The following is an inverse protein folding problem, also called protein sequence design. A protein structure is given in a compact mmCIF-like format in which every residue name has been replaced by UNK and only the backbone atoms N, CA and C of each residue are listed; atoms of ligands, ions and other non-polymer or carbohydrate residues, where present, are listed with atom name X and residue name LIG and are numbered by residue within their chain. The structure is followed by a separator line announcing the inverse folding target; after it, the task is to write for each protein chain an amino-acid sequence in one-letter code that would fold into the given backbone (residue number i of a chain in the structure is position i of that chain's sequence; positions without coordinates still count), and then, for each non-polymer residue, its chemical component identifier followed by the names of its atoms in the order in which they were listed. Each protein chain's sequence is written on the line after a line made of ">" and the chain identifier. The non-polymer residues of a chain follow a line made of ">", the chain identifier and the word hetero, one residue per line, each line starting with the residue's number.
data_IF_149936509628
#
_entry.id   IF_149936509628
#
_cell.length_a   1.000
_cell.length_b   1.000
_cell.length_c   1.000
_cell.angle_alpha   90.00
_cell.angle_beta   90.00
_cell.angle_gamma   90.00
#
_symmetry.space_group_name_H-M   'P 1'
#
loop_
_entity.id
_entity.type
_entity.pdbx_description
1 polymer ?
#
# COMPACT_ATOMS: atom_id res chain seq x y z
N UNK A 1 13.02 -1.29 9.52
CA UNK A 1 12.85 -2.01 8.11
C UNK A 1 12.38 -1.48 7.05
N UNK A 2 13.02 -1.52 6.00
CA UNK A 2 13.22 -0.58 4.88
C UNK A 2 12.19 -1.67 3.81
N UNK A 3 11.14 -1.35 3.14
CA UNK A 3 10.39 -2.18 2.57
C UNK A 3 10.54 -1.67 0.91
N UNK A 4 10.86 -2.24 0.23
CA UNK A 4 10.95 -2.44 -1.52
C UNK A 4 10.19 -3.26 -2.07
N UNK A 5 9.48 -2.88 -3.17
CA UNK A 5 8.50 -3.09 -3.70
C UNK A 5 8.02 -3.15 -5.56
N UNK A 6 8.50 -4.05 -6.38
CA UNK A 6 8.45 -3.69 -7.50
C UNK A 6 7.37 -4.31 -8.34
N UNK A 7 6.22 -2.89 -8.58
CA UNK A 7 5.15 -3.08 -9.30
C UNK A 7 5.49 -2.99 -10.70
N UNK A 8 5.21 -4.37 -11.81
CA UNK A 8 5.11 -4.01 -13.27
C UNK A 8 3.45 -3.65 -13.38
N UNK A 9 3.40 -2.46 -13.59
CA UNK A 9 2.51 -1.40 -14.00
C UNK A 9 3.22 -0.05 -14.80
N UNK A 10 2.48 0.15 -15.46
CA UNK A 10 2.59 1.69 -16.02
C UNK A 10 2.49 2.70 -15.31
N UNK A 11 3.96 3.40 -14.74
CA UNK A 11 4.36 4.52 -13.63
C UNK A 11 3.68 5.23 -14.33
N UNK A 12 2.53 5.84 -13.50
CA UNK A 12 2.40 7.49 -13.86
C UNK A 12 2.84 8.25 -13.13
N UNK A 13 3.63 8.91 -13.31
CA UNK A 13 5.05 10.26 -13.27
C UNK A 13 4.52 10.95 -11.19
N UNK A 14 2.78 11.37 -11.50
CA UNK A 14 2.51 12.67 -10.54
C UNK A 14 2.46 12.14 -8.84
N UNK A 15 2.46 10.82 -8.67
CA UNK A 15 2.49 10.53 -6.72
C UNK A 15 4.02 9.88 -6.50
N UNK A 16 4.83 9.90 -7.76
CA UNK A 16 6.23 9.95 -7.07
C UNK A 16 6.90 10.88 -6.11
N UNK A 17 6.41 11.73 -6.17
CA UNK A 17 7.22 13.03 -5.32
C UNK A 17 6.84 13.45 -4.15
N UNK A 18 5.44 12.68 -3.48
CA UNK A 18 4.76 13.34 -2.84
C UNK A 18 4.98 11.94 -1.65
N UNK A 19 5.59 11.54 0.00
CA UNK A 19 5.22 11.65 0.92
C UNK A 19 4.49 10.44 0.95
N UNK A 20 4.41 8.47 1.06
CA UNK A 20 2.88 8.19 1.07
C UNK A 20 2.24 8.23 2.12
N UNK A 21 3.00 8.98 3.45
CA UNK A 21 2.32 8.82 4.45
C UNK A 21 1.06 10.54 3.94
N UNK A 22 1.73 11.57 3.62
CA UNK A 22 0.93 12.25 3.77
C UNK A 22 -0.34 12.36 2.15
N UNK A 23 -0.17 11.66 1.50
CA UNK A 23 -1.32 11.11 0.49
C UNK A 23 -1.85 9.68 1.09
N UNK A 24 -1.71 9.28 1.99
CA UNK A 24 -2.94 8.22 2.82
C UNK A 24 -3.46 8.93 3.71
N UNK A 25 -2.84 10.13 4.40
CA UNK A 25 -3.61 11.01 5.28
C UNK A 25 -4.47 11.32 4.83
N UNK A 26 -4.27 12.10 3.37
CA UNK A 26 -5.22 12.93 3.09
C UNK A 26 -6.69 12.50 2.27
N UNK A 27 -6.47 11.26 1.56
CA UNK A 27 -7.47 9.99 0.65
C UNK A 27 -8.51 9.39 1.78
N UNK A 28 -7.19 8.94 2.98
CA UNK A 28 -7.91 7.95 4.20
C UNK A 28 -7.98 8.09 5.43
N UNK A 29 -7.26 9.48 5.76
CA UNK A 29 -7.18 9.46 7.40
C UNK A 29 -8.29 10.28 7.89
N UNK A 30 -9.36 10.97 7.43
CA UNK A 30 -10.20 11.90 7.31
C UNK A 30 -11.05 11.53 9.33
N UNK A 31 -11.22 10.14 9.12
CA UNK A 31 -11.77 9.41 10.63
C UNK A 31 -11.16 8.05 10.74
N UNK A 32 -9.91 7.94 10.33
CA UNK A 32 -9.37 6.75 10.33
C UNK A 32 -7.93 7.22 11.26
N UNK A 33 -8.23 6.41 12.57
CA UNK A 33 -6.49 6.92 13.51
C UNK A 33 -5.87 6.02 13.37
N UNK A 34 -6.19 4.90 12.96
CA UNK A 34 -4.82 3.91 12.19
C UNK A 34 -3.96 5.00 11.44
N UNK A 35 -4.60 5.54 10.63
CA UNK A 35 -3.89 5.90 9.49
C UNK A 35 -3.28 7.61 9.61
N UNK A 36 -3.59 7.87 10.66
CA UNK A 36 -3.04 9.05 11.20
C UNK A 36 -1.81 8.51 11.88
N UNK A 37 -2.29 7.63 12.89
CA UNK A 37 -0.90 7.00 13.77
C UNK A 37 -0.26 6.09 13.21
N UNK A 38 -0.06 5.80 11.87
CA UNK A 38 0.77 5.20 10.85
C UNK A 38 2.31 5.16 11.07
N UNK A 39 3.51 4.77 11.64
CA UNK A 39 4.75 5.47 11.80
C UNK A 39 5.27 4.57 10.60
N UNK A 40 5.06 5.64 9.26
CA UNK A 40 5.89 5.41 8.39
C UNK A 40 6.34 6.59 7.59
N UNK A 41 7.62 6.32 6.96
CA UNK A 41 8.22 7.52 6.34
C UNK A 41 9.35 7.13 5.27
N UNK A 42 9.58 8.22 4.10
CA UNK A 42 10.16 7.67 3.09
C UNK A 42 9.63 8.09 1.84
N UNK A 43 9.47 7.28 0.89
CA UNK A 43 8.52 6.89 -0.34
C UNK A 43 8.03 6.03 -0.36
N UNK A 44 7.59 5.60 -1.40
CA UNK A 44 6.44 4.26 -2.02
C UNK A 44 7.24 3.17 -1.84
N UNK A 45 8.47 2.84 -1.83
CA UNK A 45 9.35 1.90 -2.22
C UNK A 45 9.29 1.33 -3.54
N UNK A 46 9.09 1.72 -5.10
CA UNK A 46 8.85 1.61 -6.27
C UNK A 46 10.59 1.46 -6.67
N UNK A 47 12.08 1.36 -5.41
CA UNK A 47 13.12 1.36 -5.50
C UNK A 47 13.27 1.12 -4.07
N UNK A 48 15.25 1.07 -3.75
CA UNK A 48 15.57 1.28 -2.82
C UNK A 48 15.99 2.52 -2.21
N UNK A 49 15.84 3.70 -3.41
CA UNK A 49 16.03 5.13 -2.69
C UNK A 49 15.06 6.08 -2.07
N UNK A 50 13.52 5.15 -2.59
CA UNK A 50 12.96 5.60 -2.32
C UNK A 50 11.47 4.30 -1.36
N UNK A 51 12.27 2.97 -0.50
CA UNK A 51 12.27 2.71 0.44
C UNK A 51 10.77 3.64 1.29
N UNK A 52 10.08 2.64 1.75
CA UNK A 52 9.33 2.93 2.58
C UNK A 52 9.63 2.64 4.07
N UNK A 53 9.80 3.11 4.87
CA UNK A 53 10.37 2.81 6.20
C UNK A 53 8.97 2.85 7.52
N UNK A 54 9.75 1.83 8.44
CA UNK A 54 8.48 1.56 9.57
C UNK A 54 9.52 2.17 10.30
N UNK A 55 9.16 2.83 11.01
CA UNK A 55 10.03 3.82 12.36
C UNK A 55 9.60 3.49 13.59
N UNK A 56 10.15 2.38 14.44
CA UNK A 56 9.61 1.98 15.65
C UNK A 56 9.78 3.62 16.62
N UNK A 57 10.50 3.87 16.30
CA UNK A 57 11.15 5.42 17.78
C UNK A 57 9.98 6.46 16.62
N UNK A 58 9.17 6.37 16.33
CA UNK A 58 7.83 7.62 15.59
C UNK A 58 7.19 8.10 16.87
N UNK A 59 7.62 9.21 17.19
CA UNK A 59 7.23 10.24 18.40
C UNK A 59 5.46 9.39 18.58
N UNK A 60 4.95 9.23 17.74
CA UNK A 60 2.87 8.98 17.66
C UNK A 60 2.71 7.59 18.28
N UNK A 61 3.85 6.68 18.52
CA UNK A 61 3.97 5.50 19.53
C UNK A 61 4.30 5.61 20.48
N UNK A 62 4.73 7.38 21.13
CA UNK A 62 5.54 7.40 22.53
C UNK A 62 4.34 6.93 23.77
N UNK A 63 3.19 6.92 23.66
CA UNK A 63 2.22 7.03 24.37
C UNK A 63 0.92 5.74 24.35
N UNK A 64 1.71 5.18 23.29
CA UNK A 64 1.21 3.68 23.20
C UNK A 64 1.57 2.36 24.23
N UNK A 65 0.16 1.86 24.62
CA UNK A 65 0.90 0.98 25.77
C UNK A 65 1.27 -0.33 25.42
N UNK A 66 0.82 -0.69 23.36
CA UNK A 66 0.86 -1.33 23.07
C UNK A 66 2.69 -2.26 22.46
N UNK A 67 2.99 -3.46 22.41
CA UNK A 67 4.37 -3.84 22.02
C UNK A 67 4.10 -3.22 20.60
N UNK A 68 5.07 -2.42 20.14
CA UNK A 68 5.26 -2.47 18.13
C UNK A 68 5.37 -3.57 17.49
N UNK A 69 4.23 -3.73 16.81
CA UNK A 69 3.80 -4.89 15.78
C UNK A 69 4.66 -4.32 14.56
N UNK A 70 5.22 -3.92 13.79
CA UNK A 70 6.00 -3.56 12.56
C UNK A 70 5.04 -4.78 11.52
N UNK A 71 5.64 -6.30 11.60
CA UNK A 71 4.53 -6.56 10.39
C UNK A 71 3.28 -6.66 10.48
N UNK A 72 1.93 -6.49 11.55
CA UNK A 72 1.00 -5.33 11.59
C UNK A 72 1.00 -4.16 10.39
N UNK A 73 2.06 -3.53 10.87
CA UNK A 73 2.21 -1.80 10.08
C UNK A 73 2.56 -2.04 8.40
N UNK A 74 3.24 -2.86 8.66
CA UNK A 74 3.69 -3.60 7.09
C UNK A 74 2.31 -3.67 5.96
N UNK A 75 1.46 -4.80 6.95
CA UNK A 75 0.38 -5.31 5.99
C UNK A 75 -0.95 -3.80 5.75
N UNK A 76 -0.99 -2.81 6.81
CA UNK A 76 -1.87 -2.07 6.64
C UNK A 76 -1.07 -1.29 5.24
N UNK A 77 -0.06 -0.98 5.29
CA UNK A 77 0.62 0.24 4.11
C UNK A 77 0.54 -0.60 3.05
N UNK A 78 0.82 -1.85 3.14
CA UNK A 78 0.67 -2.63 1.76
C UNK A 78 -0.60 -2.54 1.46
N UNK A 79 -2.02 -2.69 2.12
CA UNK A 79 -3.29 -2.82 1.91
C UNK A 79 -3.61 -0.80 1.09
N UNK A 80 -2.58 -0.28 2.15
CA UNK A 80 -3.65 1.25 1.72
C UNK A 80 -2.85 1.95 0.12
N UNK A 81 -1.64 1.37 -0.03
CA UNK A 81 -1.04 1.37 -1.20
C UNK A 81 -1.68 0.73 -2.26
N UNK A 82 -1.68 -0.61 -2.06
CA UNK A 82 -2.64 -1.43 -3.08
C UNK A 82 -4.45 -0.39 -3.43
N UNK A 83 -4.44 -0.42 -2.11
CA UNK A 83 -5.61 0.81 -2.53
C UNK A 83 -5.50 2.30 -3.08
N UNK A 84 -4.55 3.07 -2.91
CA UNK A 84 -3.84 4.34 -3.62
C UNK A 84 -3.73 3.96 -4.92
N UNK A 85 -2.91 3.15 -5.19
CA UNK A 85 -2.33 2.53 -6.75
C UNK A 85 -3.50 2.24 -7.54
N UNK A 86 -4.74 1.46 -7.44
CA UNK A 86 -6.17 1.12 -7.83
C UNK A 86 -6.92 2.10 -8.33
N UNK A 87 -7.12 3.57 -7.00
CA UNK A 87 -7.85 4.63 -6.98
C UNK A 87 -7.08 5.40 -8.07
N UNK A 88 -6.11 5.55 -7.85
CA UNK A 88 -4.97 6.19 -9.26
C UNK A 88 -5.50 5.66 -10.95
N UNK A 89 -5.15 4.27 -11.36
CA UNK A 89 -5.74 3.92 -11.71
C UNK A 89 -7.18 3.70 -12.28
N UNK A 90 -8.09 3.83 -11.14
CA UNK A 90 -9.53 3.99 -12.21
C UNK A 90 -10.18 5.04 -12.24
N UNK A 91 -8.78 6.25 -11.85
CA UNK A 91 -9.51 7.63 -12.26
C UNK A 91 -9.49 7.90 -13.48
N UNK A 92 -9.04 7.25 -14.76
CA UNK A 92 -9.21 6.86 -15.60
C UNK A 92 -10.51 6.09 -16.48
N UNK A 93 -11.12 5.43 -15.54
CA UNK A 93 -11.95 4.09 -16.06
C UNK A 93 -13.33 3.95 -15.36
N UNK A 94 -13.12 3.96 -14.00
CA UNK A 94 -14.44 3.50 -13.24
C UNK A 94 -13.72 3.31 -11.79
N UNK A 95 -14.91 2.97 -10.96
CA UNK A 95 -14.67 2.47 -9.53
C UNK A 95 -14.24 0.98 -9.48
N UNK A 96 -13.26 0.44 -8.85
CA UNK A 96 -12.83 -1.08 -8.25
C UNK A 96 -13.20 -1.47 -7.12
N UNK A 97 -13.79 -2.74 -7.02
CA UNK A 97 -13.54 -3.26 -5.81
C UNK A 97 -12.38 -4.42 -5.67
N UNK A 98 -11.24 -4.42 -4.33
CA UNK A 98 -10.50 -5.05 -4.26
C UNK A 98 -10.78 -6.72 -3.88
N UNK A 99 -10.39 -7.86 -4.34
CA UNK A 99 -10.88 -9.08 -4.15
C UNK A 99 -9.84 -10.14 -3.35
N UNK A 100 -8.57 -9.69 -3.48
CA UNK A 100 -8.01 -10.44 -2.80
C UNK A 100 -6.34 -9.54 -2.97
N UNK A 101 -5.59 -9.67 -1.76
CA UNK A 101 -4.21 -9.23 -1.50
C UNK A 101 -3.31 -10.64 -0.78
N UNK A 102 -2.70 -11.47 -1.45
CA UNK A 102 -1.41 -11.97 -1.49
C UNK A 102 -0.26 -11.57 -1.31
N UNK A 103 0.95 -12.10 -0.35
CA UNK A 103 2.12 -12.13 -0.17
C UNK A 103 2.32 -13.45 -0.65
N UNK A 104 3.08 -13.26 -2.25
CA UNK A 104 4.09 -14.36 -2.71
C UNK A 104 5.15 -14.73 -2.14
N UNK A 105 5.97 -13.75 -2.24
CA UNK A 105 7.26 -13.54 -1.14
C UNK A 105 7.66 -12.44 -0.33
N UNK A 106 8.86 -13.16 -0.21
CA UNK A 106 9.52 -12.33 0.79
C UNK A 106 10.66 -12.56 0.85
N UNK A 107 11.37 -11.17 0.62
CA UNK A 107 13.48 -11.55 0.71
C UNK A 107 13.64 -10.40 1.17
N UNK A 108 15.35 -11.10 1.91
CA UNK A 108 16.36 -9.79 2.28
C UNK A 108 16.94 -9.49 1.40
N UNK A 109 17.26 -8.13 1.13
CA UNK A 109 17.80 -7.48 0.27
C UNK A 109 19.33 -7.03 0.98
N UNK A 110 20.64 -6.54 0.74
CA UNK A 110 21.23 -6.10 1.12
C UNK A 110 22.39 -5.52 0.57
N UNK A 111 22.23 -4.37 0.31
CA UNK A 111 22.68 -3.22 -0.56
C UNK A 111 24.13 -1.82 0.61
N UNK A 112 25.15 -2.24 -0.10
CA UNK A 112 25.91 -1.20 0.83
C UNK A 112 25.75 -0.65 2.57
N UNK A 113 25.70 -2.57 3.26
CA UNK A 113 25.42 -2.56 4.32
C UNK A 113 23.97 -2.24 4.99
N UNK A 114 23.56 -1.72 4.34
CA UNK A 114 21.59 -1.61 4.78
C UNK A 114 20.93 -2.82 3.99
N UNK A 115 19.69 -3.30 5.10
CA UNK A 115 18.85 -4.21 4.86
C UNK A 115 17.79 -3.71 4.18
N UNK A 116 16.89 -4.46 3.83
CA UNK A 116 15.49 -4.30 2.83
C UNK A 116 14.83 -5.51 3.04
N UNK A 117 13.46 -5.30 3.66
CA UNK A 117 12.67 -6.66 3.04
C UNK A 117 12.07 -6.24 1.80
N UNK A 118 12.31 -7.13 0.96
CA UNK A 118 11.36 -6.55 -0.45
C UNK A 118 10.31 -7.76 -0.35
N UNK A 119 9.15 -7.31 -0.68
CA UNK A 119 7.69 -8.03 -0.45
C UNK A 119 7.17 -7.97 -1.92
N UNK A 120 6.97 -9.08 -2.35
CA UNK A 120 5.89 -9.84 -3.23
C UNK A 120 4.71 -10.14 -2.95
N UNK A 121 3.59 -9.46 -3.80
CA UNK A 121 2.18 -9.38 -3.63
C UNK A 121 1.43 -9.60 -4.82
N UNK A 122 0.40 -10.50 -5.02
CA UNK A 122 -0.53 -10.69 -5.79
C UNK A 122 -1.78 -10.30 -5.57
N UNK A 123 -2.20 -9.65 -6.37
CA UNK A 123 -3.17 -8.13 -6.16
C UNK A 123 -4.32 -8.74 -7.17
N UNK A 124 -5.54 -9.43 -6.77
CA UNK A 124 -6.87 -8.99 -7.48
C UNK A 124 -7.81 -8.33 -7.62
N UNK A 125 -8.29 -7.54 -7.97
CA UNK A 125 -9.10 -6.20 -8.05
C UNK A 125 -10.34 -6.03 -9.56
N UNK A 126 -11.33 -6.15 -9.63
CA UNK A 126 -12.65 -6.38 -10.58
C UNK A 126 -12.94 -4.58 -10.58
N UNK A 127 -13.29 -3.74 -11.86
CA UNK A 127 -14.17 -3.24 -12.06
C UNK A 127 -15.67 -2.86 -11.82
N UNK A 128 -16.45 -2.00 -10.77
CA UNK A 128 -17.92 -2.41 -10.28
C UNK A 128 -18.00 -2.42 -11.97
N UNK A 129 -17.98 -1.91 -13.10
CA UNK A 129 -18.62 -1.86 -14.23
C UNK A 129 -18.49 -3.30 -15.05
N UNK A 130 -17.64 -4.28 -14.68
CA UNK A 130 -17.72 -5.59 -14.97
C UNK A 130 -18.25 -6.45 -13.90
N UNK A 131 -18.43 -6.18 -12.59
CA UNK A 131 -19.48 -6.42 -11.85
C UNK A 131 -20.75 -6.49 -12.13
N UNK A 132 -21.43 -5.72 -12.80
CA UNK A 132 -22.80 -4.99 -13.08
C UNK A 132 -22.46 -5.94 -14.32
N UNK A 133 -21.65 -5.82 -15.30
CA UNK A 133 -21.93 -6.59 -16.11
C UNK A 133 -22.19 -8.09 -16.15
N UNK A 134 -21.50 -8.75 -14.83
CA UNK A 134 -21.51 -10.60 -15.02
C UNK A 134 -22.66 -10.67 -14.26
N UNK A 135 -23.33 -9.61 -13.34
CA UNK A 135 -24.78 -10.42 -12.60
C UNK A 135 -25.86 -10.26 -13.33
N UNK A 136 -25.95 -9.11 -14.41
CA UNK A 136 -27.01 -9.09 -15.30
C UNK A 136 -26.57 -10.55 -16.67
N UNK A 137 -25.44 -10.91 -16.37
CA UNK A 137 -25.26 -12.42 -17.23
C UNK A 137 -26.16 -13.68 -16.62
N UNK A 138 -25.54 -13.53 -15.53
CA UNK A 138 -26.28 -14.64 -14.12
C UNK A 138 -27.50 -14.24 -13.57
N UNK A 139 -28.40 -13.32 -13.72
CA UNK A 139 -29.15 -13.11 -13.76
C UNK A 139 -30.60 -13.41 -14.93
N UNK A 140 -29.84 -13.79 -16.15
CA UNK A 140 -30.81 -14.51 -17.53
C UNK A 140 -30.47 -15.77 -17.54
N UNK A 141 -30.28 -16.39 -16.45
CA UNK A 141 -30.39 -17.90 -16.50
C UNK A 141 -31.65 -18.32 -15.34
#
# INVERSE_FOLDING_TARGET
>A
MEIAMEAIGHVIEPYRKMPPKMILENHFGDDNPIIKELPIRGGWGYSKDDACLIDKNDPILANSSRPFNGYGIENVFVKLRTDEELLEASHFVDSYRLLNIERISQSLIIDNGRKFDRLTFEVEAILESNIVSLKKILQVS
#
